data_IF_186382926442
#
_entry.id   IF_186382926442
#
_cell.length_a   1.000
_cell.length_b   1.000
_cell.length_c   1.000
_cell.angle_alpha   90.00
_cell.angle_beta   90.00
_cell.angle_gamma   90.00
#
_symmetry.space_group_name_H-M   'P 1'
#
loop_
_entity.id
_entity.type
_entity.pdbx_description
1 polymer ?
#
# COMPACT_ATOMS: atom_id res chain seq x y z
N UNK A 1 -28.31 -16.88 -5.67
CA UNK A 1 -26.91 -17.24 -5.09
C UNK A 1 -25.96 -15.70 -5.15
N UNK A 2 -25.45 -15.11 -4.62
CA UNK A 2 -24.76 -13.74 -5.29
C UNK A 2 -23.13 -14.17 -4.96
N UNK A 3 -23.17 -14.41 -6.36
CA UNK A 3 -21.37 -14.71 -6.17
C UNK A 3 -20.81 -13.31 -5.17
N UNK A 4 -20.53 -13.05 -4.45
CA UNK A 4 -19.32 -12.12 -3.90
C UNK A 4 -18.78 -11.50 -4.35
N UNK A 5 -18.64 -10.23 -4.77
CA UNK A 5 -17.63 -9.52 -5.87
C UNK A 5 -17.25 -8.82 -4.78
N UNK A 6 -15.92 -9.84 -4.42
CA UNK A 6 -15.12 -9.40 -3.53
C UNK A 6 -14.22 -8.35 -3.85
N UNK A 7 -14.57 -6.83 -2.92
CA UNK A 7 -14.62 -5.63 -3.36
C UNK A 7 -12.74 -5.63 -3.53
N UNK A 8 -12.22 -4.90 -4.11
CA UNK A 8 -11.00 -4.80 -4.43
C UNK A 8 -10.64 -3.30 -3.05
N UNK A 9 -10.44 -3.42 -2.00
CA UNK A 9 -9.68 -2.38 -1.88
C UNK A 9 -9.63 -1.05 -1.76
N UNK A 10 -10.26 0.13 -1.63
CA UNK A 10 -10.11 1.18 -2.39
C UNK A 10 -8.55 1.91 -1.69
N UNK A 11 -7.86 2.48 -2.53
CA UNK A 11 -6.66 3.42 -2.11
C UNK A 11 -6.74 3.69 -0.50
N UNK A 12 -7.55 4.48 -0.66
CA UNK A 12 -8.38 4.84 0.94
C UNK A 12 -8.35 3.90 2.54
N UNK A 13 -8.97 2.98 2.14
CA UNK A 13 -8.82 1.72 2.88
C UNK A 13 -7.40 1.01 3.29
N UNK A 14 -6.59 1.26 2.09
CA UNK A 14 -5.08 0.81 2.31
C UNK A 14 -4.65 2.02 3.02
N UNK A 15 -4.96 3.33 2.82
CA UNK A 15 -4.20 4.06 3.58
C UNK A 15 -4.59 4.05 5.27
N UNK A 16 -6.18 3.70 4.68
CA UNK A 16 -6.83 3.62 6.75
C UNK A 16 -6.05 2.14 8.12
N UNK A 17 -5.15 0.95 6.73
CA UNK A 17 -4.86 0.31 7.13
C UNK A 17 -3.47 0.77 8.16
N UNK A 18 -3.11 1.61 7.03
CA UNK A 18 -1.50 2.23 7.27
C UNK A 18 -1.16 2.84 8.35
N UNK A 19 -2.88 3.40 8.90
CA UNK A 19 -2.52 4.09 10.45
C UNK A 19 -2.27 3.15 11.51
N UNK A 20 -2.51 1.57 11.36
CA UNK A 20 -1.53 0.79 12.49
C UNK A 20 -0.23 0.81 12.80
N UNK A 21 0.30 1.15 11.61
CA UNK A 21 1.83 1.36 11.40
C UNK A 21 2.65 1.95 12.51
N UNK A 22 3.14 1.20 13.38
CA UNK A 22 4.27 1.72 14.14
C UNK A 22 5.27 3.00 13.89
N UNK A 23 5.40 3.93 14.57
CA UNK A 23 6.42 4.61 14.46
C UNK A 23 7.82 4.72 13.74
N UNK A 24 7.89 3.56 14.74
CA UNK A 24 9.40 2.63 14.26
C UNK A 24 9.22 2.40 12.79
N UNK A 25 8.74 1.63 12.55
CA UNK A 25 8.10 0.33 11.19
C UNK A 25 8.46 1.59 10.29
N UNK A 26 7.32 3.15 10.34
CA UNK A 26 7.51 4.17 9.26
C UNK A 26 8.72 4.73 9.16
N UNK A 27 9.42 5.04 10.39
CA UNK A 27 11.07 5.28 10.40
C UNK A 27 11.88 4.53 9.71
N UNK A 28 11.89 3.26 9.43
CA UNK A 28 12.34 2.59 8.79
C UNK A 28 12.43 2.31 7.75
N UNK A 29 10.52 2.33 7.07
CA UNK A 29 10.41 2.45 6.02
C UNK A 29 11.14 3.73 5.62
N UNK A 30 10.75 4.66 5.85
CA UNK A 30 11.19 6.09 5.31
C UNK A 30 12.80 6.20 5.31
N UNK A 31 13.94 5.30 6.18
CA UNK A 31 15.39 5.04 5.92
C UNK A 31 16.03 4.79 5.23
N UNK A 32 14.88 3.25 4.77
CA UNK A 32 15.34 2.48 3.95
C UNK A 32 14.96 3.22 2.06
N UNK A 33 13.96 3.53 1.83
CA UNK A 33 14.15 4.16 0.91
C UNK A 33 14.55 5.37 0.68
N UNK A 34 14.89 6.11 1.35
CA UNK A 34 15.32 7.58 0.82
C UNK A 34 17.12 8.04 1.56
N UNK A 35 17.62 8.69 1.22
CA UNK A 35 18.93 9.33 2.01
C UNK A 35 18.27 9.98 2.59
N UNK A 36 18.78 10.25 4.13
CA UNK A 36 18.64 10.95 5.09
C UNK A 36 17.12 10.71 5.72
N UNK A 37 16.53 9.55 4.86
CA UNK A 37 15.27 8.95 5.84
C UNK A 37 13.81 10.53 5.77
N UNK A 38 12.97 10.78 7.06
CA UNK A 38 12.16 11.81 6.93
C UNK A 38 12.85 13.15 6.86
N UNK A 39 14.29 13.36 6.09
CA UNK A 39 14.39 14.95 6.03
C UNK A 39 14.06 14.79 4.30
N UNK A 40 14.36 13.72 3.25
CA UNK A 40 14.36 13.59 2.13
C UNK A 40 13.18 13.79 2.05
N UNK A 41 12.17 12.78 2.38
CA UNK A 41 10.82 13.55 2.20
C UNK A 41 9.95 14.66 2.39
N UNK A 42 10.72 15.29 3.44
CA UNK A 42 10.21 16.46 3.71
C UNK A 42 10.85 17.38 2.78
N UNK A 43 11.48 17.44 2.07
CA UNK A 43 12.69 18.60 1.21
C UNK A 43 12.04 18.24 -0.44
N UNK A 44 11.44 16.77 -0.90
CA UNK A 44 11.06 16.34 -2.03
C UNK A 44 9.61 16.22 -1.59
N UNK A 45 8.72 16.54 -1.25
CA UNK A 45 7.69 15.96 -0.89
C UNK A 45 6.89 15.80 -2.48
N UNK A 46 7.29 16.30 -3.72
CA UNK A 46 6.53 15.54 -4.81
C UNK A 46 6.99 14.38 -5.35
N UNK A 47 8.13 13.91 -4.84
CA UNK A 47 8.73 12.71 -5.01
C UNK A 47 8.15 11.54 -4.07
N UNK A 48 7.93 12.15 -2.87
CA UNK A 48 7.50 11.42 -1.90
C UNK A 48 6.28 11.19 -2.38
N UNK A 49 4.88 11.88 -2.74
CA UNK A 49 3.83 11.62 -3.07
C UNK A 49 3.45 10.74 -4.02
N UNK A 50 4.58 10.99 -5.49
CA UNK A 50 4.42 9.82 -6.54
C UNK A 50 4.64 8.59 -6.06
N UNK A 51 5.71 8.40 -4.88
CA UNK A 51 6.20 6.92 -4.40
C UNK A 51 5.35 6.30 -3.97
N UNK A 52 4.50 7.27 -2.99
CA UNK A 52 3.13 6.49 -2.27
C UNK A 52 2.06 6.27 -3.04
N UNK A 53 1.70 7.01 -3.89
CA UNK A 53 0.65 6.17 -5.10
C UNK A 53 1.34 4.98 -6.01
N UNK A 54 2.43 5.22 -6.06
CA UNK A 54 2.47 3.68 -6.31
C UNK A 54 2.91 2.35 -5.61
N UNK A 55 3.03 2.80 -5.02
CA UNK A 55 2.93 1.64 -3.33
C UNK A 55 1.24 1.34 -3.20
N UNK A 56 0.70 2.45 -3.24
CA UNK A 56 -0.68 2.03 -3.28
C UNK A 56 -1.51 1.29 -4.48
N UNK A 57 -1.12 1.87 -5.31
CA UNK A 57 -1.54 1.32 -7.02
C UNK A 57 -0.53 -0.48 -6.66
N UNK A 58 0.43 -0.61 -6.05
CA UNK A 58 0.83 -1.97 -6.04
C UNK A 58 0.46 -2.91 -4.70
N UNK A 59 -0.07 -2.14 -3.70
CA UNK A 59 -1.28 -2.96 -2.92
C UNK A 59 -2.52 -3.40 -3.42
N UNK A 60 -3.06 -2.59 -4.18
CA UNK A 60 -4.62 -2.83 -5.17
C UNK A 60 -4.19 -4.09 -5.86
N UNK A 61 -2.79 -3.90 -6.51
CA UNK A 61 -2.76 -4.80 -7.46
C UNK A 61 -2.39 -6.38 -7.02
N UNK A 62 -1.69 -6.53 -5.79
CA UNK A 62 -1.53 -7.60 -5.03
C UNK A 62 -2.87 -7.76 -4.31
N UNK A 63 -3.71 -7.26 -4.48
CA UNK A 63 -4.93 -7.45 -3.62
C UNK A 63 -5.71 -8.35 -4.29
N UNK A 64 -5.57 -7.78 -5.98
CA UNK A 64 -6.50 -8.31 -7.14
C UNK A 64 -5.61 -9.71 -7.01
N UNK A 65 -4.47 -10.30 -7.06
CA UNK A 65 -3.97 -10.90 -7.89
C UNK A 65 -4.38 -12.02 -6.09
N UNK A 66 -4.27 -11.74 -4.93
CA UNK A 66 -4.46 -12.87 -4.20
C UNK A 66 -5.98 -13.45 -4.40
N UNK A 67 -6.48 -12.20 -4.48
CA UNK A 67 -7.97 -13.38 -4.51
C UNK A 67 -8.40 -14.05 -6.15
N UNK A 68 -7.79 -13.14 -6.77
CA UNK A 68 -8.31 -14.32 -8.05
C UNK A 68 -7.51 -15.38 -7.90
N UNK A 69 -5.98 -16.05 -6.84
CA UNK A 69 -5.13 -16.79 -6.96
C UNK A 69 -6.51 -17.69 -5.98
N UNK A 70 -7.24 -17.29 -4.66
CA UNK A 70 -7.85 -18.07 -3.75
C UNK A 70 -9.06 -18.50 -4.81
N UNK A 71 -10.05 -17.49 -5.47
CA UNK A 71 -10.82 -18.21 -6.69
C UNK A 71 -10.82 -19.17 -7.53
N UNK A 72 -9.49 -19.17 -7.73
CA UNK A 72 -9.22 -20.58 -9.00
C UNK A 72 -8.96 -21.55 -7.81
N UNK A 73 -8.84 -21.45 -6.37
CA UNK A 73 -8.59 -22.78 -5.64
C UNK A 73 -9.67 -23.17 -5.17
N UNK A 74 -10.59 -22.51 -5.39
CA UNK A 74 -11.83 -23.25 -4.74
C UNK A 74 -13.04 -23.51 -6.01
N UNK A 75 -12.98 -23.55 -6.85
CA UNK A 75 -12.96 -24.32 -8.23
C UNK A 75 -12.37 -25.41 -8.61
#
# INVERSE_FOLDING_TARGET
MIKEIWKIKSKFLVIWSMRKWSYKYVKWRLTTAYPNGWKYALMHPFIFINDFWKYLNWCQEIDFDMNNYESNNEN
#
